data_IF_044875563994
#
_entry.id   IF_044875563994
#
_cell.length_a   1.000
_cell.length_b   1.000
_cell.length_c   1.000
_cell.angle_alpha   90.00
_cell.angle_beta   90.00
_cell.angle_gamma   90.00
#
_symmetry.space_group_name_H-M   'P 1'
#
loop_
_entity.id
_entity.type
_entity.pdbx_description
1 polymer ?
#
# COMPACT_ATOMS: atom_id res chain seq x y z
N UNK A 1 14.60 -5.43 -22.30
CA UNK A 1 13.78 -5.52 -21.00
C UNK A 1 12.15 -5.02 -21.92
N UNK A 2 11.05 -5.48 -21.59
CA UNK A 2 9.83 -4.72 -22.30
C UNK A 2 9.05 -4.12 -20.90
N UNK A 3 8.10 -3.41 -20.93
CA UNK A 3 7.90 -2.62 -20.18
C UNK A 3 6.79 -4.14 -19.28
N UNK A 4 6.27 -5.07 -19.58
CA UNK A 4 5.82 -5.70 -18.87
C UNK A 4 6.79 -7.22 -18.22
N UNK A 5 7.68 -7.01 -18.99
CA UNK A 5 9.04 -7.85 -18.14
C UNK A 5 9.29 -6.99 -16.82
N UNK A 6 9.74 -5.63 -16.95
CA UNK A 6 9.69 -4.72 -15.40
C UNK A 6 8.77 -5.43 -14.70
N UNK A 7 7.17 -5.12 -15.06
CA UNK A 7 6.33 -5.49 -14.03
C UNK A 7 6.33 -6.06 -13.58
N UNK A 8 6.54 -7.84 -14.34
CA UNK A 8 6.78 -9.13 -13.60
C UNK A 8 7.90 -9.13 -12.61
N UNK A 9 9.38 -8.40 -13.46
CA UNK A 9 10.37 -8.92 -12.62
C UNK A 9 9.90 -8.32 -11.07
N UNK A 10 9.44 -6.91 -11.09
CA UNK A 10 9.01 -5.71 -9.76
C UNK A 10 8.47 -6.58 -8.54
N UNK A 11 7.41 -7.08 -9.31
CA UNK A 11 6.17 -8.18 -8.81
C UNK A 11 6.51 -9.23 -8.15
N UNK A 12 7.59 -9.71 -9.11
CA UNK A 12 8.19 -10.96 -8.01
C UNK A 12 9.59 -10.58 -6.74
N UNK A 13 10.22 -9.56 -7.16
CA UNK A 13 10.80 -9.14 -6.04
C UNK A 13 9.96 -8.57 -4.84
N UNK A 14 8.96 -8.16 -5.00
CA UNK A 14 8.24 -7.74 -3.95
C UNK A 14 7.56 -8.92 -3.43
N UNK A 15 7.13 -9.67 -3.72
CA UNK A 15 6.41 -10.76 -3.41
C UNK A 15 7.80 -11.84 -2.41
N UNK A 16 8.82 -11.89 -3.01
CA UNK A 16 10.07 -12.40 -2.40
C UNK A 16 10.44 -11.75 -0.92
N UNK A 17 9.99 -10.20 -1.21
CA UNK A 17 10.32 -9.75 -0.10
C UNK A 17 9.14 -9.69 1.31
N UNK A 18 8.12 -9.88 0.45
CA UNK A 18 6.87 -9.72 1.61
C UNK A 18 6.68 -11.50 2.22
N UNK A 19 7.31 -12.63 1.08
CA UNK A 19 6.97 -13.62 1.70
C UNK A 19 8.49 -13.77 3.30
N UNK A 20 9.29 -13.13 3.27
CA UNK A 20 10.36 -13.25 4.12
C UNK A 20 10.29 -12.04 4.98
N UNK A 21 9.41 -11.26 4.93
CA UNK A 21 8.87 -10.47 6.42
C UNK A 21 8.02 -10.98 6.66
N UNK A 22 6.96 -11.80 6.34
CA UNK A 22 6.19 -12.37 6.76
C UNK A 22 6.70 -14.00 7.77
N UNK A 23 7.25 -14.21 6.99
CA UNK A 23 8.22 -15.81 7.74
C UNK A 23 9.04 -14.76 9.00
N UNK A 24 9.69 -13.88 8.66
CA UNK A 24 10.48 -13.56 10.09
C UNK A 24 9.86 -12.85 10.64
N UNK A 25 8.43 -12.25 10.76
CA UNK A 25 7.18 -11.51 11.59
C UNK A 25 6.73 -13.20 12.69
N UNK A 26 6.86 -14.45 11.52
CA UNK A 26 6.00 -15.43 12.37
C UNK A 26 6.98 -15.96 13.25
N UNK A 27 8.22 -16.21 12.96
CA UNK A 27 9.36 -16.53 13.52
C UNK A 27 9.71 -15.82 14.91
N UNK A 28 9.48 -14.38 15.15
CA UNK A 28 9.48 -13.64 15.90
C UNK A 28 8.22 -13.68 16.83
N UNK A 29 7.16 -13.88 16.91
CA UNK A 29 5.75 -13.56 17.06
C UNK A 29 5.02 -14.51 17.72
N UNK A 30 5.24 -15.84 16.80
CA UNK A 30 4.22 -16.53 16.34
C UNK A 30 3.32 -16.95 15.62
N UNK A 31 2.54 -17.74 15.02
CA UNK A 31 1.72 -17.87 13.94
C UNK A 31 0.16 -17.06 14.08
N UNK A 32 -0.01 -17.37 15.78
CA UNK A 32 -1.50 -16.96 16.00
C UNK A 32 -1.31 -15.10 16.64
N UNK A 33 -0.48 -14.76 16.24
CA UNK A 33 0.19 -13.03 16.33
C UNK A 33 -1.02 -12.50 15.88
N UNK A 34 -1.81 -11.21 16.41
CA UNK A 34 -2.81 -10.47 15.74
C UNK A 34 -2.10 -9.74 15.04
N UNK A 35 -2.59 -9.01 13.88
CA UNK A 35 -1.77 -7.97 12.37
C UNK A 35 -3.43 -7.58 12.10
N UNK A 36 -3.20 -5.68 12.34
CA UNK A 36 -4.04 -5.02 11.61
C UNK A 36 -3.70 -3.67 11.49
N UNK A 37 -4.13 -2.89 10.72
CA UNK A 37 -4.14 -1.29 10.97
C UNK A 37 -4.85 -0.56 12.00
N UNK A 38 -3.89 0.32 12.96
CA UNK A 38 -4.89 1.00 13.71
C UNK A 38 -5.98 1.89 13.04
N UNK A 39 -7.34 1.94 13.91
CA UNK A 39 -8.02 3.04 14.28
C UNK A 39 -9.08 2.38 12.67
N UNK A 40 -9.30 1.55 11.89
CA UNK A 40 -9.83 0.67 10.61
C UNK A 40 -10.87 -0.25 11.27
N UNK A 41 -12.16 -0.51 10.35
CA UNK A 41 -12.69 -1.43 10.26
C UNK A 41 -12.89 -2.75 9.61
N UNK A 42 -12.20 -2.33 8.63
CA UNK A 42 -11.92 -3.15 7.45
C UNK A 42 -10.52 -4.00 7.49
N UNK A 43 -9.76 -4.67 8.59
CA UNK A 43 -8.75 -5.24 8.90
C UNK A 43 -7.53 -4.65 7.71
N UNK A 44 -7.76 -5.84 6.52
CA UNK A 44 -6.49 -5.16 5.29
C UNK A 44 -6.97 -4.83 4.52
N UNK A 45 -7.52 -3.20 4.52
CA UNK A 45 -8.38 -2.58 3.45
C UNK A 45 -8.18 -3.80 1.78
N UNK A 46 -6.71 -3.29 1.32
CA UNK A 46 -6.42 -3.19 -0.07
C UNK A 46 -7.14 -4.81 -0.56
N UNK A 47 -6.77 -5.92 0.50
CA UNK A 47 -6.89 -7.49 0.49
C UNK A 47 -7.97 -7.37 0.71
N UNK A 48 -8.95 -6.86 1.39
CA UNK A 48 -10.50 -7.26 1.83
C UNK A 48 -11.18 -6.62 0.76
N UNK A 49 -10.76 -5.31 -0.19
CA UNK A 49 -11.44 -4.76 -0.70
C UNK A 49 -11.37 -5.97 -2.41
N UNK A 50 -10.09 -6.63 -2.26
CA UNK A 50 -9.85 -7.78 -3.70
C UNK A 50 -10.43 -8.97 -3.63
N UNK A 51 -10.45 -9.33 -2.40
CA UNK A 51 -10.79 -10.77 -2.37
C UNK A 51 -12.09 -11.19 -1.06
N UNK A 52 -12.79 -10.32 -0.16
CA UNK A 52 -13.72 -10.07 0.80
C UNK A 52 -13.13 -10.68 1.78
N UNK A 53 -12.04 -11.22 2.07
CA UNK A 53 -11.45 -12.02 3.23
C UNK A 53 -10.76 -11.20 3.88
N UNK A 54 -11.05 -11.36 5.46
CA UNK A 54 -10.52 -10.64 6.52
C UNK A 54 -9.31 -11.59 6.88
N UNK A 55 -7.71 -10.76 7.07
CA UNK A 55 -6.64 -11.12 7.54
C UNK A 55 -6.65 -10.64 8.97
N UNK A 56 -6.61 -11.57 10.34
CA UNK A 56 -6.28 -10.96 11.45
C UNK A 56 -5.25 -11.49 12.23
N UNK A 57 -4.52 -12.42 11.54
CA UNK A 57 -3.48 -12.65 12.39
C UNK A 57 -2.32 -13.31 11.48
N UNK A 58 -0.93 -13.91 11.72
CA UNK A 58 0.23 -13.78 10.79
C UNK A 58 -0.17 -15.37 9.89
N UNK A 59 -0.78 -15.96 10.61
CA UNK A 59 -1.06 -17.71 10.08
C UNK A 59 -2.21 -17.26 8.58
N UNK A 60 -3.24 -16.33 8.98
CA UNK A 60 -4.12 -16.09 7.83
C UNK A 60 -3.22 -15.15 6.57
N UNK A 61 -2.63 -14.11 7.11
CA UNK A 61 -1.50 -13.66 6.37
C UNK A 61 -0.71 -14.44 5.54
N UNK A 62 0.20 -15.49 6.00
CA UNK A 62 1.06 -16.38 4.98
C UNK A 62 0.06 -16.99 4.18
N UNK A 63 -0.75 -17.47 4.49
CA UNK A 63 -2.18 -18.13 3.60
C UNK A 63 -2.41 -17.46 2.33
N UNK A 64 -2.80 -16.12 2.92
CA UNK A 64 -3.14 -15.36 2.06
C UNK A 64 -1.93 -14.82 1.09
N UNK A 65 -0.92 -15.08 1.15
CA UNK A 65 0.16 -14.90 0.39
C UNK A 65 -0.25 -16.19 -0.87
N UNK A 66 -0.51 -17.16 -0.85
CA UNK A 66 -0.99 -18.07 -1.50
C UNK A 66 -2.21 -17.53 -2.82
N UNK A 67 -3.08 -16.67 -2.12
CA UNK A 67 -4.17 -16.12 -3.11
C UNK A 67 -3.21 -14.91 -3.96
N UNK A 68 -2.32 -14.34 -2.92
CA UNK A 68 -1.47 -13.08 -3.90
C UNK A 68 -0.88 -13.57 -5.15
N UNK A 69 0.24 -15.05 -4.80
CA UNK A 69 0.43 -15.97 -5.96
C UNK A 69 -0.39 -15.99 -7.19
N UNK A 70 -1.44 -16.75 -6.49
CA UNK A 70 -2.46 -16.88 -8.06
C UNK A 70 -2.52 -15.85 -8.88
N UNK A 71 -2.88 -13.99 -8.27
CA UNK A 71 -2.50 -13.31 -9.28
C UNK A 71 -1.38 -13.19 -9.64
N UNK A 72 -0.37 -13.59 -9.73
CA UNK A 72 1.16 -12.93 -10.22
C UNK A 72 0.98 -14.20 -11.80
N UNK A 73 0.20 -14.11 -12.86
CA UNK A 73 0.08 -14.60 -14.15
C UNK A 73 1.17 -13.68 -14.88
N UNK A 74 1.57 -14.54 -16.21
CA UNK A 74 2.89 -14.08 -16.76
C UNK A 74 2.83 -14.26 -18.34
N UNK A 75 1.17 -14.44 -18.28
CA UNK A 75 1.07 -13.91 -20.13
C UNK A 75 1.36 -12.67 -20.45
N UNK A 76 1.60 -12.47 -22.01
CA UNK A 76 2.20 -10.96 -22.32
C UNK A 76 0.91 -10.16 -22.31
N UNK A 77 -0.30 -10.17 -22.26
CA UNK A 77 -1.66 -9.60 -22.02
C UNK A 77 -1.87 -8.27 -21.10
N UNK A 78 -2.59 -7.74 -21.43
CA UNK A 78 -3.22 -6.42 -20.27
C UNK A 78 -3.38 -6.44 -18.72
N UNK A 79 -4.01 -7.70 -18.85
CA UNK A 79 -4.81 -8.03 -18.11
C UNK A 79 -3.76 -8.84 -16.87
N UNK A 80 -2.62 -9.66 -16.80
CA UNK A 80 -1.66 -10.36 -16.31
C UNK A 80 -0.87 -9.07 -15.79
N UNK A 81 -0.32 -8.06 -16.62
CA UNK A 81 0.29 -6.74 -16.09
C UNK A 81 -0.71 -6.29 -15.09
N UNK A 82 -1.67 -5.84 -14.88
CA UNK A 82 -2.49 -5.41 -14.12
C UNK A 82 -2.67 -5.95 -13.03
N UNK A 83 -2.96 -7.22 -12.85
CA UNK A 83 -2.84 -7.96 -11.95
C UNK A 83 -1.50 -8.89 -10.96
N UNK A 84 -0.52 -8.35 -12.15
CA UNK A 84 0.79 -8.09 -11.37
C UNK A 84 0.85 -7.04 -10.44
N UNK A 85 0.35 -5.97 -11.07
CA UNK A 85 -0.18 -4.93 -10.38
C UNK A 85 -0.64 -4.84 -8.74
N UNK A 86 -1.34 -5.12 -9.23
CA UNK A 86 -2.85 -5.44 -8.03
C UNK A 86 -2.28 -6.80 -6.80
N UNK A 87 -1.27 -7.63 -7.08
CA UNK A 87 -0.54 -8.31 -6.37
C UNK A 87 0.42 -7.87 -5.69
N UNK A 88 1.21 -6.68 -6.27
CA UNK A 88 2.45 -5.91 -5.31
C UNK A 88 2.01 -5.30 -4.83
N UNK A 89 0.93 -4.47 -4.89
CA UNK A 89 -0.02 -3.58 -3.73
C UNK A 89 -0.46 -4.27 -2.69
N UNK A 90 -0.97 -5.41 -2.46
CA UNK A 90 -1.59 -6.52 -1.91
C UNK A 90 0.27 -6.91 -0.56
N UNK A 91 0.64 -7.09 -1.57
CA UNK A 91 2.22 -7.54 -0.81
C UNK A 91 2.86 -5.96 -0.25
N UNK A 92 2.93 -5.19 -0.95
CA UNK A 92 2.54 -3.93 -0.56
C UNK A 92 2.25 -3.57 1.31
N UNK A 93 0.94 -3.80 1.22
CA UNK A 93 -0.07 -3.84 2.63
C UNK A 93 0.55 -4.80 3.46
N UNK A 94 0.89 -5.91 3.49
CA UNK A 94 1.05 -7.45 4.59
C UNK A 94 2.46 -6.62 4.94
N UNK A 95 2.99 -5.98 3.95
CA UNK A 95 4.55 -5.46 4.64
C UNK A 95 4.57 -4.24 5.69
N UNK A 96 3.50 -3.56 5.24
CA UNK A 96 2.98 -2.36 6.35
C UNK A 96 2.31 -2.79 7.25
N UNK A 97 1.68 -3.33 7.25
CA UNK A 97 0.79 -4.30 8.29
C UNK A 97 1.44 -4.48 9.32
N UNK A 98 2.69 -5.28 9.03
CA UNK A 98 3.70 -6.22 9.86
C UNK A 98 4.24 -5.18 10.92
N UNK A 99 4.43 -3.93 10.25
CA UNK A 99 5.19 -2.69 11.43
C UNK A 99 4.31 -2.16 12.39
N UNK A 100 2.81 -2.60 12.30
CA UNK A 100 1.94 -2.00 13.15
C UNK A 100 1.61 -3.39 14.12
N UNK A 101 2.29 -4.22 13.82
CA UNK A 101 2.32 -5.70 15.19
C UNK A 101 2.19 -4.96 17.18
N UNK A 102 1.42 -5.12 17.41
CA UNK A 102 1.34 -5.11 19.12
C UNK A 102 0.93 -3.52 19.17
N UNK A 103 0.12 -3.01 18.28
CA UNK A 103 0.40 -1.30 18.23
C UNK A 103 1.49 -0.51 17.96
N UNK A 104 2.39 -1.00 17.49
CA UNK A 104 3.29 -0.36 17.31
C UNK A 104 3.27 1.16 16.39
N UNK A 105 3.94 2.48 16.67
CA UNK A 105 3.83 3.32 15.77
C UNK A 105 5.18 3.54 14.92
N UNK A 106 5.39 2.73 14.04
CA UNK A 106 6.43 2.86 13.16
C UNK A 106 6.63 4.05 12.42
N UNK A 107 6.29 5.02 12.44
CA UNK A 107 6.02 6.64 11.72
C UNK A 107 6.04 7.31 12.58
N UNK A 108 7.02 8.43 12.34
CA UNK A 108 6.61 10.05 13.46
C UNK A 108 6.54 10.89 12.04
N UNK A 109 6.49 12.50 13.01
CA UNK A 109 6.82 13.05 11.83
C UNK A 109 7.64 13.82 11.28
N UNK A 110 7.77 13.65 9.95
CA UNK A 110 6.85 14.60 9.27
C UNK A 110 5.65 13.28 8.60
N UNK A 111 6.25 11.84 8.58
CA UNK A 111 5.85 11.04 8.11
C UNK A 111 4.15 10.84 8.43
N UNK A 112 3.14 10.27 7.84
CA UNK A 112 2.11 10.48 8.61
C UNK A 112 1.67 8.40 8.31
N UNK A 113 2.28 7.81 7.67
CA UNK A 113 1.28 6.22 7.68
C UNK A 113 0.75 6.10 7.60
N UNK A 114 -0.27 4.98 8.51
CA UNK A 114 -1.11 4.71 7.95
C UNK A 114 -2.69 5.90 7.99
N UNK A 115 -3.64 6.25 6.90
CA UNK A 115 -4.93 6.64 7.28
C UNK A 115 -6.17 6.36 8.04
N UNK A 116 -6.60 6.75 9.38
CA UNK A 116 -7.96 5.88 9.93
C UNK A 116 -9.10 6.03 9.12
N UNK A 117 -9.88 5.43 9.22
CA UNK A 117 -11.23 5.20 8.67
C UNK A 117 -11.44 7.13 9.00
N UNK A 118 -11.36 7.09 10.25
CA UNK A 118 -12.26 8.26 10.31
C UNK A 118 -11.35 9.81 9.59
N UNK A 119 -10.56 9.60 8.81
CA UNK A 119 -9.78 10.74 8.57
C UNK A 119 -10.50 10.66 7.08
N UNK A 120 -10.48 9.17 6.30
CA UNK A 120 -10.91 9.24 5.31
C UNK A 120 -12.30 9.47 4.85
N UNK A 121 -13.18 9.29 6.16
CA UNK A 121 -14.49 9.58 6.41
C UNK A 121 -14.46 11.70 6.39
N UNK A 122 -13.56 12.41 6.68
CA UNK A 122 -13.36 13.43 7.20
C UNK A 122 -13.27 13.96 5.34
N UNK A 123 -12.16 13.41 4.59
CA UNK A 123 -11.95 13.43 3.38
C UNK A 123 -12.89 13.27 2.24
N UNK A 124 -13.53 12.32 2.73
CA UNK A 124 -14.86 11.95 1.82
C UNK A 124 -15.69 13.01 1.27
N UNK A 125 -16.35 13.65 2.44
CA UNK A 125 -17.22 14.89 2.27
C UNK A 125 -16.72 16.18 1.50
N UNK A 126 -15.80 16.67 1.10
CA UNK A 126 -15.14 17.20 -0.04
C UNK A 126 -14.91 16.79 -0.99
N UNK A 127 -13.85 15.81 -1.19
CA UNK A 127 -14.47 14.71 -2.69
C UNK A 127 -15.36 14.82 -2.92
N UNK A 128 -16.27 14.17 -2.54
CA UNK A 128 -17.67 14.03 -3.48
C UNK A 128 -18.25 15.68 -3.76
N UNK A 129 -17.86 16.72 -2.69
CA UNK A 129 -18.67 18.11 -3.39
C UNK A 129 -17.84 18.52 -4.36
N UNK A 130 -16.43 17.98 -4.76
CA UNK A 130 -15.44 18.77 -5.37
C UNK A 130 -14.85 19.83 -4.68
N UNK A 131 -15.31 19.86 -3.81
CA UNK A 131 -13.85 21.05 -3.08
C UNK A 131 -12.44 20.68 -2.95
N UNK A 132 -12.48 19.22 -3.01
CA UNK A 132 -11.04 18.38 -3.54
C UNK A 132 -11.50 18.30 -4.69
N UNK A 133 -11.45 18.21 -5.67
CA UNK A 133 -10.73 18.21 -7.02
C UNK A 133 -10.51 16.96 -7.45
N UNK A 134 -9.48 16.07 -6.37
CA UNK A 134 -8.78 15.16 -6.89
C UNK A 134 -7.87 15.24 -6.00
N UNK A 135 -6.77 13.70 -6.29
CA UNK A 135 -5.49 13.35 -5.12
C UNK A 135 -4.71 13.40 -6.35
N UNK A 136 -3.24 13.72 -5.70
CA UNK A 136 -2.02 13.39 -6.72
C UNK A 136 -1.52 12.91 -5.87
N UNK A 137 -0.88 11.62 -5.92
CA UNK A 137 0.16 10.71 -5.32
C UNK A 137 1.34 10.93 -5.96
N UNK A 138 2.48 11.36 -5.28
CA UNK A 138 3.72 12.09 -6.03
C UNK A 138 4.83 10.87 -5.03
N UNK A 139 5.66 10.22 -6.12
CA UNK A 139 6.93 9.56 -5.61
C UNK A 139 8.18 9.67 -6.08
N UNK A 140 8.80 9.05 -5.33
CA UNK A 140 10.05 9.52 -5.81
C UNK A 140 10.85 10.69 -5.35
N UNK A 141 11.78 11.33 -6.29
CA UNK A 141 12.49 12.49 -5.98
C UNK A 141 12.62 13.51 -6.91
N UNK A 142 11.96 14.38 -6.76
CA UNK A 142 12.37 15.52 -8.00
C UNK A 142 13.88 15.70 -7.86
N UNK A 143 14.16 16.17 -9.64
CA UNK A 143 15.72 16.48 -9.71
C UNK A 143 16.01 17.73 -8.88
N UNK A 144 15.73 18.51 -8.22
CA UNK A 144 15.84 19.42 -7.32
C UNK A 144 14.46 19.94 -6.48
N UNK A 145 14.95 20.36 -4.91
CA UNK A 145 13.83 20.37 -4.15
C UNK A 145 12.71 21.72 -4.48
N UNK A 146 13.36 22.47 -5.34
CA UNK A 146 12.55 23.91 -5.48
C UNK A 146 11.89 23.55 -6.80
N UNK A 147 12.15 22.57 -7.35
CA UNK A 147 11.15 21.80 -8.46
C UNK A 147 10.00 20.76 -7.72
N UNK A 148 10.30 20.08 -7.27
CA UNK A 148 9.13 19.42 -5.99
C UNK A 148 8.43 20.25 -5.21
N UNK A 149 8.77 21.39 -4.44
CA UNK A 149 8.03 22.52 -4.02
C UNK A 149 7.05 23.01 -5.09
N UNK A 150 7.64 23.14 -6.10
CA UNK A 150 6.91 24.29 -7.08
C UNK A 150 5.72 23.10 -7.83
N UNK A 151 5.96 22.20 -7.72
CA UNK A 151 4.89 21.06 -7.85
C UNK A 151 3.95 20.57 -7.07
N UNK A 152 4.10 20.58 -5.92
CA UNK A 152 3.75 20.32 -5.12
C UNK A 152 2.69 22.07 -4.59
N UNK A 153 3.09 22.78 -4.65
CA UNK A 153 2.70 24.16 -4.59
C UNK A 153 1.77 24.60 -5.44
N UNK A 154 1.76 23.88 -7.18
CA UNK A 154 0.90 23.96 -8.15
C UNK A 154 -0.18 23.60 -7.97
N UNK A 155 -0.35 21.97 -7.52
CA UNK A 155 -1.57 21.18 -6.78
C UNK A 155 -2.81 22.01 -6.00
N UNK A 156 -1.85 22.12 -5.00
CA UNK A 156 -2.34 22.94 -3.69
C UNK A 156 -2.88 24.05 -4.09
N UNK A 157 -2.68 24.82 -4.79
CA UNK A 157 -3.08 25.93 -4.96
C UNK A 157 -4.13 26.01 -6.17
N UNK A 158 -4.98 24.49 -6.77
CA UNK A 158 -5.55 23.87 -7.58
C UNK A 158 -6.69 23.54 -6.58
N UNK A 159 -6.70 23.55 -5.55
CA UNK A 159 -7.28 22.50 -4.27
C UNK A 159 -7.22 21.64 -4.20
N UNK A 160 -6.27 20.31 -4.99
CA UNK A 160 -5.74 19.35 -5.04
C UNK A 160 -5.11 18.71 -3.58
N UNK A 161 -5.63 17.27 -3.13
CA UNK A 161 -4.84 16.59 -1.97
C UNK A 161 -3.66 16.20 -2.45
N UNK A 162 -2.74 16.51 -1.75
CA UNK A 162 -1.37 15.70 -1.95
C UNK A 162 -0.68 14.89 -1.10
N UNK A 163 -0.45 13.66 -1.56
CA UNK A 163 -0.25 12.67 -0.81
C UNK A 163 1.77 12.20 -1.49
N UNK A 164 2.85 12.33 -0.36
CA UNK A 164 4.09 12.47 -1.04
C UNK A 164 4.24 10.83 -0.36
N UNK A 165 5.47 10.40 -1.08
CA UNK A 165 6.40 9.19 -0.56
C UNK A 165 8.04 9.11 -1.21
N UNK A 166 8.66 8.86 -0.63
CA UNK A 166 10.33 8.78 -1.07
C UNK A 166 10.81 10.43 -0.76
N UNK A 167 11.94 10.31 -1.50
CA UNK A 167 12.65 11.59 -1.12
C UNK A 167 12.47 12.69 -2.37
N UNK A 168 11.09 13.26 -2.35
CA UNK A 168 9.98 14.27 -2.73
C UNK A 168 9.51 15.61 -1.52
#
# INVERSE_FOLDING_TARGET
MTLFERVFGGNDAVYGLTEAAVDAAIAANGEEKAVSFPDTAYALPCYYAVTGAKVTNLKEMKEALGVVKSLMTRENQLNDVFMSGVATALCAEFIEAIKYIDGAKPYDEPCYGHLSDAIIRELGVPLVTGDIPGVAVILGSAPTAQEGVDLVKSYQAQGILVTLVGGI
#
